data_IF_018416892480
#
_entry.id   IF_018416892480
#
_cell.length_a   1.000
_cell.length_b   1.000
_cell.length_c   1.000
_cell.angle_alpha   90.00
_cell.angle_beta   90.00
_cell.angle_gamma   90.00
#
_symmetry.space_group_name_H-M   'P 1'
#
loop_
_entity.id
_entity.type
_entity.pdbx_description
1 polymer ?
#
# COMPACT_ATOMS: atom_id res chain seq x y z
N UNK A 1 -46.19 50.18 45.59
CA UNK A 1 -45.94 49.85 44.01
C UNK A 1 -43.77 50.52 43.97
N UNK A 2 -43.45 49.18 43.20
CA UNK A 2 -41.97 49.65 42.71
C UNK A 2 -40.84 49.06 43.33
N UNK A 3 -40.68 47.55 43.43
CA UNK A 3 -39.72 46.71 43.57
C UNK A 3 -38.82 47.33 42.77
N UNK A 4 -37.74 47.38 42.96
CA UNK A 4 -35.95 47.27 42.12
C UNK A 4 -35.54 46.13 42.05
N UNK A 5 -35.56 45.29 41.07
CA UNK A 5 -34.88 43.95 40.81
C UNK A 5 -32.96 44.58 40.83
N UNK A 6 -32.51 43.38 41.54
CA UNK A 6 -31.07 43.06 41.34
C UNK A 6 -31.04 41.96 40.26
N UNK A 7 -30.16 42.07 39.67
CA UNK A 7 -29.89 40.56 38.76
C UNK A 7 -28.93 39.57 39.99
N UNK A 8 -28.91 38.84 39.87
CA UNK A 8 -27.95 37.27 40.53
C UNK A 8 -27.26 36.68 39.46
N UNK A 9 -25.92 36.70 39.74
CA UNK A 9 -25.26 36.42 38.72
C UNK A 9 -24.48 34.89 38.83
N UNK A 10 -25.21 33.79 38.65
CA UNK A 10 -25.20 32.50 38.54
C UNK A 10 -23.79 32.23 38.15
N UNK A 11 -23.26 31.65 38.57
CA UNK A 11 -21.43 31.22 38.01
C UNK A 11 -22.34 29.61 37.95
N UNK A 12 -22.30 28.76 37.45
CA UNK A 12 -22.24 27.95 37.08
C UNK A 12 -20.92 26.77 36.89
N UNK A 13 -19.81 26.66 37.37
CA UNK A 13 -18.93 26.36 37.24
C UNK A 13 -19.41 23.95 37.21
N UNK A 14 -18.98 23.79 36.32
CA UNK A 14 -19.06 22.13 35.89
C UNK A 14 -17.85 21.50 36.19
N UNK A 15 -17.90 20.87 37.83
CA UNK A 15 -16.75 20.18 37.89
C UNK A 15 -16.56 18.70 36.91
N UNK A 16 -15.48 18.42 36.00
CA UNK A 16 -15.57 17.08 35.85
C UNK A 16 -15.04 16.14 36.64
N UNK A 17 -15.37 15.27 37.04
CA UNK A 17 -14.70 14.30 37.67
C UNK A 17 -14.63 13.18 36.81
N UNK A 18 -13.21 12.82 36.54
CA UNK A 18 -12.77 11.43 35.93
C UNK A 18 -13.09 10.08 36.49
N UNK A 19 -14.02 9.45 36.18
CA UNK A 19 -13.96 8.46 37.26
C UNK A 19 -12.91 7.50 35.69
N UNK A 20 -12.05 6.66 36.43
CA UNK A 20 -10.88 5.72 36.19
C UNK A 20 -11.71 4.15 35.59
N UNK A 21 -11.94 3.99 34.38
CA UNK A 21 -12.12 2.52 34.11
C UNK A 21 -11.47 1.68 34.48
N UNK A 22 -12.21 0.69 35.03
CA UNK A 22 -10.98 0.07 35.49
C UNK A 22 -10.36 -1.21 34.38
N UNK A 23 -8.89 -1.16 34.55
CA UNK A 23 -7.87 -2.15 33.54
C UNK A 23 -9.25 -3.39 33.50
N UNK A 24 -9.14 -3.57 32.68
CA UNK A 24 -9.87 -4.76 32.09
C UNK A 24 -8.12 -5.44 31.61
N UNK A 25 -7.94 -7.25 31.40
CA UNK A 25 -7.09 -7.98 31.09
C UNK A 25 -5.96 -7.22 30.56
N UNK A 26 -4.28 -7.61 31.30
CA UNK A 26 -3.13 -7.43 31.05
C UNK A 26 -2.74 -7.98 29.71
N UNK A 27 -3.66 -7.36 28.67
CA UNK A 27 -2.96 -7.70 27.09
C UNK A 27 -1.32 -7.44 27.08
N UNK A 28 -0.57 -8.64 26.35
CA UNK A 28 0.77 -8.66 26.06
C UNK A 28 1.02 -7.08 25.07
N UNK A 29 2.10 -6.37 25.00
CA UNK A 29 2.14 -4.82 24.99
C UNK A 29 2.76 -5.01 23.35
N UNK A 30 2.25 -4.01 21.95
CA UNK A 30 2.14 -4.34 21.08
C UNK A 30 3.88 -4.08 20.54
N UNK A 31 3.90 -4.99 20.02
CA UNK A 31 5.76 -4.88 19.63
C UNK A 31 5.68 -4.63 18.20
N UNK A 32 6.76 -3.22 17.99
CA UNK A 32 7.49 -3.25 16.57
C UNK A 32 8.16 -4.04 16.11
N UNK A 33 7.65 -4.45 14.68
CA UNK A 33 8.33 -5.23 14.12
C UNK A 33 9.61 -4.82 12.68
N UNK A 34 9.36 -3.85 11.72
CA UNK A 34 10.16 -2.45 10.89
C UNK A 34 9.29 -1.72 10.78
N UNK A 35 10.07 -0.66 10.25
CA UNK A 35 9.68 0.57 9.87
C UNK A 35 10.33 0.96 8.48
N UNK A 36 9.91 1.43 7.60
CA UNK A 36 10.04 2.40 6.11
C UNK A 36 9.76 4.04 6.40
N UNK A 37 10.36 4.74 4.98
CA UNK A 37 10.44 5.70 5.01
C UNK A 37 10.30 6.13 3.69
N UNK A 38 10.01 7.44 3.53
CA UNK A 38 10.12 8.05 2.47
C UNK A 38 10.53 9.33 2.36
N UNK A 39 11.18 10.11 1.87
CA UNK A 39 11.18 11.55 1.66
C UNK A 39 11.12 12.48 0.45
N UNK A 40 10.09 13.48 0.16
CA UNK A 40 10.12 14.24 -0.59
C UNK A 40 9.24 15.37 -0.15
N UNK A 41 9.67 16.58 -0.88
CA UNK A 41 9.64 17.92 -0.72
C UNK A 41 8.95 18.33 0.58
N UNK A 42 10.38 18.50 1.12
CA UNK A 42 10.75 18.89 2.23
C UNK A 42 9.88 17.91 3.40
N UNK A 43 9.34 16.80 3.62
CA UNK A 43 8.83 16.54 4.29
C UNK A 43 9.15 14.44 4.46
N UNK A 44 9.49 14.29 5.65
CA UNK A 44 10.06 13.03 6.19
C UNK A 44 7.86 12.07 6.09
N UNK A 45 7.91 11.15 5.82
CA UNK A 45 6.66 10.26 6.06
C UNK A 45 7.28 8.66 6.23
N UNK A 46 6.84 8.36 7.47
CA UNK A 46 8.05 7.15 8.00
C UNK A 46 6.38 6.30 8.72
N UNK A 47 6.71 4.82 8.46
CA UNK A 47 5.51 3.91 9.12
C UNK A 47 6.20 3.00 10.09
N UNK A 48 5.59 2.82 10.86
CA UNK A 48 6.04 1.62 11.58
C UNK A 48 5.31 0.37 11.57
N UNK A 49 5.39 -0.71 11.73
CA UNK A 49 4.78 -2.18 11.68
C UNK A 49 4.92 -2.98 12.62
N UNK A 50 3.91 -3.69 13.02
CA UNK A 50 3.61 -4.02 14.76
C UNK A 50 3.22 -5.54 14.28
N UNK A 51 2.85 -6.08 15.14
CA UNK A 51 2.88 -7.60 15.90
C UNK A 51 1.13 -7.66 15.94
N UNK A 52 0.04 -6.53 16.32
CA UNK A 52 -1.23 -6.10 16.69
C UNK A 52 -2.24 -6.88 15.83
N UNK A 53 -3.09 -7.61 16.18
CA UNK A 53 -4.03 -8.23 15.65
C UNK A 53 -5.21 -7.55 15.46
N UNK A 54 -5.26 -6.96 14.20
CA UNK A 54 -6.80 -6.41 13.96
C UNK A 54 -8.01 -6.79 14.54
N UNK A 55 -8.25 -8.15 14.66
CA UNK A 55 -9.33 -8.80 15.27
C UNK A 55 -9.36 -8.71 17.19
N UNK A 56 -8.09 -8.57 17.93
CA UNK A 56 -7.78 -8.43 18.99
C UNK A 56 -7.41 -7.09 19.25
N UNK A 57 -7.96 -5.56 18.97
CA UNK A 57 -7.14 -4.41 19.02
C UNK A 57 -6.98 -3.92 20.39
N UNK A 58 -5.91 -3.52 20.67
CA UNK A 58 -5.35 -2.74 22.14
C UNK A 58 -5.23 -1.37 21.52
N UNK A 59 -5.01 -0.56 22.57
CA UNK A 59 -4.85 0.75 22.14
C UNK A 59 -2.92 0.73 22.37
N UNK A 60 -2.46 1.42 21.49
CA UNK A 60 -0.98 1.51 21.50
C UNK A 60 -0.72 2.82 20.87
N UNK A 61 0.32 3.35 21.39
CA UNK A 61 1.17 4.58 20.88
C UNK A 61 2.79 4.51 20.56
N UNK A 62 3.16 4.86 19.60
CA UNK A 62 4.39 4.53 18.86
C UNK A 62 4.91 5.80 19.10
N UNK A 63 6.32 6.21 19.44
CA UNK A 63 6.43 7.71 19.21
C UNK A 63 8.21 7.73 18.29
N UNK A 64 8.19 8.67 17.68
CA UNK A 64 9.47 9.02 16.76
C UNK A 64 10.62 9.42 17.34
N UNK A 65 11.42 9.41 17.44
CA UNK A 65 12.78 10.09 18.22
C UNK A 65 13.98 10.21 17.72
N UNK A 66 14.43 11.67 17.29
CA UNK A 66 15.47 11.69 16.73
C UNK A 66 17.09 11.96 17.62
N UNK A 67 17.54 11.34 17.50
CA UNK A 67 19.19 11.55 18.49
C UNK A 67 19.72 13.08 18.51
N UNK A 68 19.66 13.74 19.38
CA UNK A 68 20.94 15.27 19.48
C UNK A 68 21.78 14.59 20.96
N UNK A 69 23.34 14.60 20.13
CA UNK A 69 23.81 14.03 21.26
C UNK A 69 24.02 13.33 22.04
N UNK A 70 24.04 12.87 22.46
CA UNK A 70 23.56 11.52 23.71
C UNK A 70 22.30 11.76 24.35
N UNK A 71 21.32 12.21 23.82
CA UNK A 71 20.05 12.54 24.21
C UNK A 71 18.92 12.10 23.44
N UNK A 72 17.74 11.05 23.27
CA UNK A 72 16.88 11.02 22.39
C UNK A 72 15.58 12.29 22.49
N UNK A 73 15.09 12.88 21.57
CA UNK A 73 13.79 14.02 21.93
C UNK A 73 12.60 13.10 20.72
N UNK A 74 11.58 12.95 21.30
CA UNK A 74 10.81 12.56 20.81
C UNK A 74 10.16 14.08 19.85
N UNK A 75 9.76 13.51 18.67
CA UNK A 75 9.71 14.75 17.52
C UNK A 75 8.37 14.35 16.77
N UNK A 76 7.53 12.71 17.30
CA UNK A 76 6.15 12.96 16.66
C UNK A 76 5.65 11.67 17.65
N UNK A 77 4.22 11.32 17.95
CA UNK A 77 3.81 10.30 18.33
C UNK A 77 2.80 10.16 17.28
N UNK A 78 2.25 8.97 17.37
CA UNK A 78 0.91 7.98 16.65
C UNK A 78 0.72 6.91 17.28
N UNK A 79 -1.20 6.82 17.39
CA UNK A 79 -1.37 5.78 17.63
C UNK A 79 -1.08 4.54 16.75
N UNK A 80 -1.47 3.70 17.46
CA UNK A 80 -1.00 2.07 16.13
C UNK A 80 -2.55 2.03 15.60
N UNK A 81 -2.47 2.53 14.36
CA UNK A 81 -4.26 2.21 13.26
C UNK A 81 -4.11 0.27 13.73
N UNK A 82 -5.75 -0.53 14.70
CA UNK A 82 -6.02 -1.51 14.43
C UNK A 82 -5.49 -2.07 13.22
N UNK A 83 -6.49 -1.65 12.28
CA UNK A 83 -6.85 -2.26 10.48
C UNK A 83 -5.52 -2.29 9.68
N UNK A 84 -4.50 -1.92 10.04
CA UNK A 84 -3.22 -1.78 9.27
C UNK A 84 -2.07 -2.51 10.26
N UNK A 85 -2.42 -2.43 11.57
CA UNK A 85 -1.25 -2.97 12.30
C UNK A 85 -0.14 -2.00 12.69
N UNK A 86 -0.52 -0.43 12.26
CA UNK A 86 0.99 0.50 11.49
C UNK A 86 0.36 1.69 12.61
N UNK A 87 1.63 2.33 12.95
CA UNK A 87 1.78 3.54 13.30
C UNK A 87 2.14 4.39 11.97
N UNK A 88 1.80 5.72 11.95
CA UNK A 88 2.41 6.72 10.85
C UNK A 88 2.79 7.78 10.94
N UNK A 89 4.19 8.36 10.56
CA UNK A 89 4.22 9.81 11.18
C UNK A 89 4.22 10.53 9.83
N UNK A 90 4.31 11.94 10.16
CA UNK A 90 4.78 13.00 9.03
C UNK A 90 5.04 14.22 9.99
N UNK A 91 6.24 14.28 9.15
CA UNK A 91 7.37 15.19 9.67
C UNK A 91 7.33 16.74 8.74
N UNK A 92 6.63 18.15 8.47
CA UNK A 92 6.62 18.72 7.40
C UNK A 92 8.21 19.51 8.13
N UNK A 93 8.88 20.24 6.97
CA UNK A 93 9.89 20.95 6.69
C UNK A 93 10.88 20.30 7.11
N UNK A 94 11.34 19.02 6.87
CA UNK A 94 12.43 17.63 6.76
C UNK A 94 13.47 18.46 6.60
N UNK A 95 15.03 18.07 7.15
CA UNK A 95 16.36 18.89 6.65
C UNK A 95 17.13 17.37 6.09
N UNK A 96 16.43 17.14 4.51
CA UNK A 96 16.91 16.42 3.84
C UNK A 96 18.71 16.22 3.55
N UNK A 97 18.93 17.47 3.92
CA UNK A 97 20.27 17.34 3.82
C UNK A 97 21.25 16.82 4.75
N UNK A 98 20.82 16.47 5.84
CA UNK A 98 21.71 15.66 6.86
C UNK A 98 20.80 14.65 7.00
N UNK A 99 21.76 13.55 7.87
CA UNK A 99 21.38 12.37 8.09
C UNK A 99 20.98 12.52 9.70
N UNK A 100 19.70 11.79 10.05
CA UNK A 100 19.24 11.97 11.45
C UNK A 100 19.20 10.47 11.70
N UNK A 101 19.78 10.46 12.55
CA UNK A 101 19.60 9.04 14.04
C UNK A 101 18.49 9.25 14.24
N UNK A 102 17.49 8.05 14.20
CA UNK A 102 16.02 8.00 14.75
C UNK A 102 16.20 6.35 15.55
N UNK A 103 14.60 6.59 16.16
CA UNK A 103 14.04 5.41 16.59
C UNK A 103 12.41 5.42 16.76
N UNK A 104 11.92 4.39 16.79
CA UNK A 104 10.51 4.37 16.89
C UNK A 104 10.70 3.44 18.33
N UNK A 105 9.95 4.23 19.25
CA UNK A 105 9.65 3.29 20.38
C UNK A 105 7.99 2.85 20.26
N UNK A 106 7.61 1.99 20.73
CA UNK A 106 6.51 1.36 21.12
C UNK A 106 6.57 -0.11 21.93
N UNK A 107 5.58 0.42 23.16
CA UNK A 107 5.54 -0.93 24.66
C UNK A 107 6.90 -0.88 24.72
N UNK A 108 7.41 -2.04 24.73
CA UNK A 108 8.56 -2.63 25.17
C UNK A 108 10.19 -2.39 24.02
N UNK A 109 10.00 -2.26 22.59
CA UNK A 109 10.25 -2.58 21.48
C UNK A 109 10.85 -1.20 21.24
N UNK A 110 11.56 -1.27 20.82
CA UNK A 110 11.94 -0.37 19.44
C UNK A 110 12.85 -0.35 18.32
N UNK A 111 12.92 0.68 17.24
CA UNK A 111 13.72 0.30 15.77
C UNK A 111 14.53 1.69 15.98
N UNK A 112 15.67 0.68 15.51
CA UNK A 112 16.65 2.37 15.43
C UNK A 112 17.49 1.96 14.31
N UNK A 113 17.55 3.45 13.35
CA UNK A 113 17.93 3.34 11.67
C UNK A 113 18.38 4.85 11.78
N UNK A 114 18.90 4.90 10.69
CA UNK A 114 19.09 6.43 9.98
C UNK A 114 18.19 7.00 8.65
N UNK A 115 17.45 7.99 8.84
CA UNK A 115 16.87 8.98 8.24
C UNK A 115 18.21 9.73 7.00
N UNK A 116 18.58 8.92 5.82
CA UNK A 116 19.93 9.53 5.14
C UNK A 116 19.43 10.80 4.45
N UNK A 117 20.82 11.66 4.60
CA UNK A 117 20.62 12.72 3.77
C UNK A 117 20.67 12.06 2.38
N UNK A 118 20.05 13.23 1.61
CA UNK A 118 19.94 13.16 -0.08
C UNK A 118 21.31 13.20 -0.74
N UNK A 119 21.33 12.23 -1.41
CA UNK A 119 22.57 11.70 -1.89
C UNK A 119 23.20 13.15 -3.50
N UNK A 120 22.82 14.16 -3.42
CA UNK A 120 23.02 15.19 -3.82
C UNK A 120 24.69 15.63 -4.61
N UNK A 121 25.37 15.19 -3.43
CA UNK A 121 26.56 15.69 -4.24
C UNK A 121 27.15 14.23 -5.13
N UNK A 122 26.72 13.61 -5.32
CA UNK A 122 26.51 11.89 -6.07
C UNK A 122 25.99 12.92 -7.46
N UNK A 123 27.33 11.93 -8.56
CA UNK A 123 26.90 11.92 -10.10
C UNK A 123 25.92 10.82 -10.52
N UNK A 124 25.58 10.11 -9.31
CA UNK A 124 24.86 8.85 -9.67
C UNK A 124 24.07 8.14 -8.51
N UNK A 125 23.07 8.08 -9.00
CA UNK A 125 22.04 7.58 -7.60
C UNK A 125 22.17 6.12 -7.99
N UNK A 126 22.24 5.04 -6.80
CA UNK A 126 22.11 3.58 -7.26
C UNK A 126 20.46 3.62 -6.69
N UNK A 127 19.65 2.94 -7.66
CA UNK A 127 18.52 2.35 -7.13
C UNK A 127 18.67 0.88 -7.07
N UNK A 128 18.47 0.05 -6.06
CA UNK A 128 17.95 -1.66 -6.18
C UNK A 128 16.04 -2.17 -6.43
N UNK A 129 16.26 -2.17 -7.29
CA UNK A 129 14.85 -2.72 -7.95
C UNK A 129 14.83 -4.25 -7.66
N UNK A 130 13.21 -4.24 -6.58
CA UNK A 130 13.02 -5.73 -6.54
C UNK A 130 11.94 -6.20 -6.47
N UNK A 131 11.21 -7.22 -7.44
CA UNK A 131 9.76 -7.76 -7.52
C UNK A 131 9.53 -8.75 -7.10
N UNK A 132 8.50 -9.88 -7.39
CA UNK A 132 7.81 -10.90 -7.19
C UNK A 132 8.41 -11.64 -5.61
N UNK A 133 8.54 -11.50 -4.44
CA UNK A 133 8.98 -11.82 -3.45
C UNK A 133 8.02 -13.21 -3.06
N UNK A 134 8.28 -14.26 -3.02
CA UNK A 134 7.58 -15.27 -2.33
C UNK A 134 7.96 -15.47 -1.00
N UNK A 135 8.18 -16.17 -0.01
CA UNK A 135 8.08 -17.03 1.31
C UNK A 135 9.11 -18.21 1.08
N UNK A 136 9.60 -18.72 0.23
CA UNK A 136 9.86 -20.08 0.00
C UNK A 136 11.49 -20.19 0.37
N UNK A 137 12.13 -19.07 0.77
CA UNK A 137 13.19 -19.10 1.25
C UNK A 137 13.95 -18.06 2.28
N UNK A 138 12.29 -17.58 2.68
CA UNK A 138 12.79 -16.54 4.07
C UNK A 138 13.24 -16.86 4.87
N UNK A 139 14.48 -16.34 5.51
CA UNK A 139 14.76 -14.77 5.38
C UNK A 139 15.61 -13.97 4.58
N UNK A 140 16.13 -15.21 3.13
CA UNK A 140 16.65 -14.37 2.25
C UNK A 140 18.16 -13.99 2.51
N UNK A 141 18.60 -14.23 3.47
CA UNK A 141 19.41 -13.57 4.26
C UNK A 141 21.10 -13.50 3.31
N UNK A 142 21.53 -14.01 2.51
CA UNK A 142 22.31 -14.23 1.58
C UNK A 142 22.29 -12.65 0.79
N UNK A 143 20.69 -13.01 0.01
CA UNK A 143 20.83 -11.82 -0.75
C UNK A 143 20.30 -10.67 0.21
N UNK A 144 19.31 -10.37 0.85
CA UNK A 144 20.04 -9.17 1.50
C UNK A 144 21.16 -8.38 1.89
N UNK A 145 21.99 -9.58 2.64
CA UNK A 145 22.98 -8.90 3.12
C UNK A 145 23.85 -8.40 1.86
N UNK A 146 24.11 -8.80 0.65
CA UNK A 146 24.32 -8.86 -0.77
C UNK A 146 24.10 -7.31 -1.08
N UNK A 147 22.87 -6.91 -1.07
CA UNK A 147 21.84 -5.69 -1.21
C UNK A 147 22.41 -4.66 -0.63
N UNK A 148 22.71 -4.97 0.99
CA UNK A 148 23.10 -4.06 2.34
C UNK A 148 24.20 -3.77 1.55
N UNK A 149 24.93 -4.53 1.18
CA UNK A 149 26.78 -4.30 0.67
C UNK A 149 26.87 -3.33 -0.58
N UNK A 150 26.17 -3.69 -1.54
CA UNK A 150 25.95 -2.38 -2.71
C UNK A 150 25.40 -0.88 -2.38
N UNK A 151 25.30 -1.04 -0.94
CA UNK A 151 25.09 0.29 -0.34
C UNK A 151 23.75 1.53 -1.59
N UNK A 152 22.54 0.98 -2.08
CA UNK A 152 22.00 1.56 -2.51
C UNK A 152 21.48 3.01 -1.51
N UNK A 153 21.29 4.14 -2.43
CA UNK A 153 20.50 5.18 -2.50
C UNK A 153 18.92 5.32 -1.89
N UNK A 154 18.60 4.32 -2.76
CA UNK A 154 17.04 4.13 -2.85
C UNK A 154 16.42 2.82 -3.50
N UNK A 155 15.23 2.28 -2.81
CA UNK A 155 14.94 0.92 -3.09
C UNK A 155 13.37 0.90 -3.67
N UNK A 156 13.52 0.07 -4.74
CA UNK A 156 12.23 0.36 -5.66
C UNK A 156 11.56 -1.27 -5.32
N UNK A 157 10.55 -1.34 -4.58
CA UNK A 157 9.71 -2.78 -4.69
C UNK A 157 8.55 -2.48 -5.81
N UNK A 158 8.74 -3.11 -7.39
CA UNK A 158 8.00 -3.07 -7.89
C UNK A 158 6.34 -3.64 -8.41
N UNK A 159 6.41 -4.52 -7.21
CA UNK A 159 5.24 -4.87 -7.31
C UNK A 159 5.61 -6.50 -6.62
N UNK A 160 4.12 -7.43 -6.62
CA UNK A 160 4.55 -8.69 -5.71
C UNK A 160 5.25 -8.92 -4.63
N UNK A 161 4.89 -7.92 -3.34
CA UNK A 161 6.24 -7.94 -2.33
C UNK A 161 5.43 -9.51 -1.55
N UNK A 162 4.42 -9.86 -1.98
CA UNK A 162 4.10 -11.09 -1.11
C UNK A 162 2.85 -11.78 -2.20
N UNK A 163 3.08 -12.90 -2.49
CA UNK A 163 2.06 -13.85 -2.57
C UNK A 163 0.66 -14.43 -2.09
N UNK A 164 -0.53 -14.83 -1.99
CA UNK A 164 -1.06 -15.67 -1.40
C UNK A 164 -0.57 -16.66 -0.68
N UNK A 165 0.08 -17.30 -1.34
CA UNK A 165 0.47 -18.68 -1.11
C UNK A 165 1.21 -18.48 0.63
N UNK A 166 1.90 -17.30 0.59
CA UNK A 166 3.02 -16.54 1.85
C UNK A 166 2.17 -17.11 3.09
N UNK A 167 3.08 -17.56 4.07
CA UNK A 167 2.72 -17.86 5.71
C UNK A 167 1.53 -18.76 5.73
N UNK A 168 2.19 -19.99 4.69
CA UNK A 168 1.05 -20.88 5.56
C UNK A 168 0.15 -21.15 4.02
N UNK A 169 -0.25 -20.10 3.48
CA UNK A 169 -1.06 -20.22 2.11
C UNK A 169 -2.61 -20.06 2.17
N UNK A 170 -3.02 -20.38 3.47
CA UNK A 170 -4.15 -19.96 3.66
C UNK A 170 -4.42 -18.62 2.85
N UNK A 171 -5.66 -18.29 2.52
CA UNK A 171 -6.14 -16.82 2.22
C UNK A 171 -7.81 -16.56 2.11
N UNK A 172 -8.14 -15.54 2.75
CA UNK A 172 -9.16 -14.91 3.08
C UNK A 172 -9.60 -14.16 2.69
N UNK A 173 -10.50 -13.87 1.82
CA UNK A 173 -10.95 -12.71 0.83
C UNK A 173 -11.85 -12.15 1.36
N UNK A 174 -12.18 -10.31 1.71
CA UNK A 174 -12.93 -9.64 1.60
C UNK A 174 -13.41 -9.41 1.01
N UNK A 175 -14.72 -10.50 0.86
CA UNK A 175 -15.98 -9.57 -0.38
C UNK A 175 -17.25 -8.64 0.30
N UNK A 176 -17.55 -9.15 1.42
CA UNK A 176 -18.13 -7.94 2.26
C UNK A 176 -17.30 -7.38 3.30
N UNK A 177 -17.93 -6.29 4.03
CA UNK A 177 -17.51 -5.62 4.95
C UNK A 177 -17.21 -6.38 6.51
N UNK A 178 -18.51 -7.91 6.53
CA UNK A 178 -17.81 -8.40 7.85
C UNK A 178 -16.70 -9.48 7.68
N UNK A 179 -15.52 -9.44 6.46
CA UNK A 179 -15.14 -10.45 6.08
C UNK A 179 -13.47 -9.36 6.14
N UNK A 180 -13.95 -8.15 6.82
CA UNK A 180 -12.55 -7.42 6.25
C UNK A 180 -11.19 -7.44 7.19
N UNK A 181 -12.22 -7.42 8.46
CA UNK A 181 -11.14 -7.82 9.65
C UNK A 181 -10.83 -9.81 9.15
N UNK A 182 -11.56 -10.21 9.33
CA UNK A 182 -11.31 -11.62 9.05
C UNK A 182 -9.70 -11.58 8.03
N UNK A 183 -9.91 -11.12 6.98
CA UNK A 183 -9.13 -11.40 6.00
C UNK A 183 -7.72 -10.24 6.21
N UNK A 184 -7.71 -9.11 6.66
CA UNK A 184 -6.45 -8.52 7.08
C UNK A 184 -5.67 -9.05 8.11
N UNK A 185 -6.23 -10.14 9.43
CA UNK A 185 -5.29 -10.69 9.88
C UNK A 185 -4.85 -12.54 9.44
N UNK A 186 -5.73 -12.40 8.16
CA UNK A 186 -4.73 -13.35 7.01
C UNK A 186 -3.70 -12.90 6.78
N UNK A 187 -3.77 -11.73 5.82
CA UNK A 187 -2.59 -10.76 5.25
C UNK A 187 -1.46 -10.64 6.10
N UNK A 188 -2.22 -9.92 7.49
CA UNK A 188 -0.91 -9.10 8.16
C UNK A 188 0.63 -9.87 8.08
N UNK A 189 0.18 -11.10 8.53
CA UNK A 189 1.31 -12.49 8.38
C UNK A 189 2.66 -12.36 7.09
N UNK A 190 1.58 -11.95 6.09
CA UNK A 190 2.20 -12.49 5.02
C UNK A 190 3.09 -10.96 4.74
N UNK A 191 2.38 -9.70 5.38
CA UNK A 191 3.21 -8.36 5.08
C UNK A 191 4.41 -8.17 5.81
N UNK A 192 3.85 -8.97 6.91
CA UNK A 192 5.35 -9.11 8.34
C UNK A 192 6.05 -9.78 7.57
N UNK A 193 6.22 -10.87 7.01
CA UNK A 193 7.65 -11.34 6.51
C UNK A 193 8.30 -10.28 5.40
N UNK A 194 7.60 -9.66 4.37
CA UNK A 194 8.21 -8.93 3.63
C UNK A 194 8.97 -7.95 4.57
N UNK A 195 8.47 -7.15 5.63
CA UNK A 195 8.74 -6.59 6.55
C UNK A 195 10.02 -6.81 7.24
N UNK A 196 9.87 -7.71 7.99
CA UNK A 196 11.16 -8.98 8.15
C UNK A 196 12.42 -9.26 7.17
N UNK A 197 12.40 -9.98 5.94
CA UNK A 197 13.12 -9.76 5.41
C UNK A 197 13.63 -8.63 4.71
N UNK A 198 13.24 -7.38 4.69
CA UNK A 198 13.99 -6.17 4.31
C UNK A 198 14.17 -5.25 5.29
N UNK A 199 14.12 -5.73 6.87
CA UNK A 199 13.72 -4.75 7.95
C UNK A 199 15.18 -3.95 8.03
N UNK A 200 16.22 -4.27 7.56
CA UNK A 200 17.55 -3.75 8.01
C UNK A 200 18.07 -2.87 6.55
N UNK A 201 17.08 -3.12 5.50
CA UNK A 201 17.52 -1.84 4.50
C UNK A 201 16.26 -0.81 4.63
N UNK A 202 15.37 -1.11 4.99
CA UNK A 202 14.21 -0.40 5.17
C UNK A 202 14.34 0.77 6.41
N UNK A 203 15.07 0.14 6.88
CA UNK A 203 15.04 1.35 8.37
C UNK A 203 16.38 2.21 7.90
N UNK A 204 17.00 2.07 7.05
CA UNK A 204 18.24 2.76 6.71
C UNK A 204 18.28 3.54 5.12
N UNK A 205 17.22 3.07 4.56
CA UNK A 205 17.15 3.59 3.21
C UNK A 205 15.63 3.98 2.76
N UNK A 206 15.39 5.01 1.91
CA UNK A 206 14.24 5.62 1.56
C UNK A 206 13.50 4.40 0.29
N UNK A 207 12.67 4.33 0.47
CA UNK A 207 12.01 3.12 -0.64
C UNK A 207 10.52 3.35 -1.36
N UNK A 208 10.89 3.66 -2.26
CA UNK A 208 9.62 2.92 -3.40
C UNK A 208 8.94 1.60 -3.32
N UNK A 209 7.16 1.31 -2.97
CA UNK A 209 6.95 0.45 -2.89
C UNK A 209 5.88 0.62 -3.67
N UNK A 210 5.72 0.01 -4.55
CA UNK A 210 3.62 -0.11 -5.55
C UNK A 210 3.63 -1.25 -5.39
N UNK A 211 2.06 -1.49 -5.01
CA UNK A 211 1.52 -2.46 -5.44
C UNK A 211 1.09 -3.39 -7.14
N UNK A 212 1.11 -5.24 -7.10
CA UNK A 212 0.97 -5.39 -8.12
C UNK A 212 -0.45 -6.09 -7.92
N UNK A 213 -1.22 -7.42 -8.62
CA UNK A 213 -2.02 -8.01 -8.55
C UNK A 213 -2.05 -9.14 -7.33
N UNK A 214 -0.85 -9.62 -6.81
CA UNK A 214 -0.67 -10.53 -5.62
C UNK A 214 -1.07 -9.90 -4.36
N UNK A 215 -0.29 -8.72 -4.33
CA UNK A 215 -0.61 -7.66 -3.35
C UNK A 215 -1.91 -7.19 -2.69
N UNK A 216 -2.77 -7.15 -3.29
CA UNK A 216 -4.43 -6.99 -3.23
C UNK A 216 -5.18 -8.63 -3.32
N UNK A 217 -4.31 -9.15 -3.97
CA UNK A 217 -5.13 -10.90 -3.95
C UNK A 217 -6.54 -10.83 -5.51
N UNK A 218 -6.03 -9.92 -6.13
CA UNK A 218 -7.06 -10.03 -7.48
C UNK A 218 -5.71 -10.14 -8.75
N UNK A 219 -5.88 -11.32 -9.35
CA UNK A 219 -5.04 -11.87 -10.50
C UNK A 219 -5.30 -11.03 -11.61
N UNK A 220 -4.29 -10.41 -11.99
CA UNK A 220 -4.20 -9.90 -13.42
C UNK A 220 -4.75 -8.69 -13.38
N UNK A 221 -5.16 -8.17 -12.36
CA UNK A 221 -6.08 -7.03 -12.41
C UNK A 221 -6.71 -6.01 -13.17
N UNK A 222 -7.86 -6.42 -13.96
CA UNK A 222 -8.26 -5.42 -14.96
C UNK A 222 -9.32 -4.46 -14.33
N UNK A 223 -9.06 -2.74 -14.68
CA UNK A 223 -9.75 -1.83 -13.45
C UNK A 223 -10.47 -0.69 -14.26
N UNK A 224 -10.24 -0.28 -15.39
CA UNK A 224 -10.96 0.56 -15.87
C UNK A 224 -11.46 1.85 -14.60
N UNK A 225 -10.47 1.80 -13.72
CA UNK A 225 -10.52 2.42 -12.58
C UNK A 225 -10.98 1.78 -10.99
N UNK A 226 -10.84 0.71 -11.12
CA UNK A 226 -10.93 0.05 -10.08
C UNK A 226 -13.11 -0.18 -10.26
N UNK A 227 -13.22 -0.38 -11.42
CA UNK A 227 -14.54 -1.13 -12.01
C UNK A 227 -14.47 -2.49 -11.60
N UNK A 228 -15.62 -3.23 -11.81
CA UNK A 228 -15.94 -4.67 -12.13
C UNK A 228 -16.74 -4.63 -12.78
N UNK A 229 -15.98 -5.52 -13.73
CA UNK A 229 -16.48 -5.71 -15.53
C UNK A 229 -17.39 -7.47 -15.24
N UNK A 230 -18.29 -7.20 -16.85
CA UNK A 230 -18.90 -8.21 -16.64
C UNK A 230 -18.28 -9.20 -17.55
N UNK A 231 -18.56 -10.68 -17.28
CA UNK A 231 -17.73 -11.69 -17.30
C UNK A 231 -19.08 -12.55 -18.32
N UNK A 232 -19.19 -13.39 -19.66
CA UNK A 232 -19.94 -14.23 -19.95
C UNK A 232 -20.52 -15.57 -19.12
N UNK A 233 -19.00 -15.93 -17.92
CA UNK A 233 -19.27 -16.53 -16.88
C UNK A 233 -20.52 -16.30 -15.91
N UNK A 234 -20.82 -14.81 -15.86
CA UNK A 234 -22.01 -14.34 -15.40
C UNK A 234 -23.20 -14.41 -15.53
N UNK A 235 -23.32 -14.78 -17.03
CA UNK A 235 -24.85 -15.62 -17.77
C UNK A 235 -25.20 -16.68 -16.90
N UNK A 236 -26.79 -16.40 -16.09
CA UNK A 236 -27.17 -16.81 -15.26
C UNK A 236 -27.30 -17.04 -13.75
N UNK A 237 -25.81 -16.22 -13.47
CA UNK A 237 -26.11 -15.32 -12.09
C UNK A 237 -26.32 -14.25 -11.88
N UNK A 238 -27.35 -13.80 -11.15
CA UNK A 238 -27.73 -12.68 -10.99
C UNK A 238 -27.78 -11.69 -9.61
N UNK A 239 -26.57 -11.42 -9.72
CA UNK A 239 -25.53 -10.62 -8.46
C UNK A 239 -27.14 -9.59 -7.68
N UNK A 240 -27.75 -9.35 -6.51
CA UNK A 240 -28.16 -8.21 -5.85
C UNK A 240 -27.12 -7.22 -5.47
N UNK A 241 -25.80 -7.85 -5.76
CA UNK A 241 -24.86 -6.47 -5.52
C UNK A 241 -23.57 -7.40 -6.09
N UNK A 242 -22.29 -6.42 -6.60
CA UNK A 242 -21.71 -6.54 -7.56
C UNK A 242 -20.57 -7.69 -6.99
N UNK A 243 -20.70 -8.63 -5.92
CA UNK A 243 -19.73 -9.77 -5.25
C UNK A 243 -20.21 -10.81 -4.91
N UNK A 244 -22.03 -11.22 -5.52
CA UNK A 244 -22.48 -12.12 -4.89
C UNK A 244 -22.63 -12.90 -5.54
N UNK A 245 -22.27 -14.25 -6.06
CA UNK A 245 -22.11 -15.22 -7.15
C UNK A 245 -22.99 -16.07 -6.69
N UNK A 246 -23.88 -16.11 -5.21
CA UNK A 246 -24.90 -16.93 -4.64
C UNK A 246 -24.12 -18.53 -4.80
N UNK A 247 -25.08 -19.79 -5.21
CA UNK A 247 -24.03 -20.92 -5.17
C UNK A 247 -23.22 -21.36 -6.08
N UNK A 248 -22.38 -20.26 -7.03
CA UNK A 248 -21.48 -20.65 -7.84
C UNK A 248 -20.55 -21.88 -7.53
N UNK A 249 -20.11 -23.07 -8.25
CA UNK A 249 -19.18 -23.21 -7.63
C UNK A 249 -17.48 -22.56 -7.32
N UNK A 250 -16.67 -22.88 -5.97
CA UNK A 250 -15.70 -21.93 -6.01
C UNK A 250 -14.81 -21.62 -7.42
N UNK A 251 -14.36 -23.25 -7.76
CA UNK A 251 -13.93 -22.62 -9.24
C UNK A 251 -14.16 -21.31 -10.18
N UNK A 252 -15.46 -21.77 -10.18
CA UNK A 252 -16.43 -20.93 -10.86
C UNK A 252 -16.37 -19.10 -10.51
N UNK A 253 -16.43 -19.20 -9.32
CA UNK A 253 -16.19 -17.98 -9.06
C UNK A 253 -14.96 -17.22 -9.22
N UNK A 254 -13.68 -17.94 -8.81
CA UNK A 254 -12.25 -17.71 -8.90
C UNK A 254 -12.10 -17.08 -10.41
N UNK A 255 -13.05 -18.59 -11.66
CA UNK A 255 -12.55 -17.43 -12.75
C UNK A 255 -13.72 -16.29 -13.02
N UNK A 256 -14.53 -16.15 -12.69
CA UNK A 256 -15.00 -14.81 -12.64
C UNK A 256 -14.61 -13.90 -11.91
N UNK A 257 -13.87 -13.78 -10.95
CA UNK A 257 -12.82 -12.17 -10.50
C UNK A 257 -12.14 -12.19 -11.04
N UNK A 258 -11.54 -13.41 -11.96
CA UNK A 258 -10.17 -13.07 -12.42
C UNK A 258 -10.62 -12.55 -14.03
N UNK A 259 -11.55 -12.92 -14.54
CA UNK A 259 -12.20 -12.47 -16.08
C UNK A 259 -12.69 -11.10 -15.56
N UNK A 260 -13.56 -10.54 -14.89
CA UNK A 260 -13.93 -10.07 -14.38
C UNK A 260 -13.48 -8.28 -13.77
N UNK A 261 -12.39 -8.68 -13.12
CA UNK A 261 -11.48 -7.97 -12.42
C UNK A 261 -12.01 -7.35 -11.00
N UNK A 262 -12.09 -6.03 -10.90
CA UNK A 262 -12.24 -5.39 -9.78
C UNK A 262 -11.76 -6.49 -8.70
N UNK A 263 -11.46 -5.03 -7.32
CA UNK A 263 -11.17 -5.07 -6.03
C UNK A 263 -12.09 -5.87 -4.83
N UNK A 264 -11.48 -6.39 -4.37
CA UNK A 264 -11.90 -6.51 -2.76
C UNK A 264 -12.33 -6.00 -2.11
N UNK A 265 -13.30 -5.87 -1.43
CA UNK A 265 -13.50 -5.11 -0.57
C UNK A 265 -12.86 -3.57 -0.26
N UNK A 266 -13.78 -2.95 -0.84
CA UNK A 266 -12.73 -1.20 -0.78
C UNK A 266 -11.95 -0.91 0.62
N UNK A 267 -12.95 -1.00 1.48
CA UNK A 267 -11.95 -1.15 3.18
C UNK A 267 -10.26 -2.22 3.59
N UNK A 268 -11.05 -2.98 2.64
CA UNK A 268 -9.40 -3.87 2.92
C UNK A 268 -8.70 -3.34 1.59
N UNK A 269 -8.92 -3.24 0.89
CA UNK A 269 -7.87 -2.87 -0.38
C UNK A 269 -7.32 -1.54 -0.19
N UNK A 270 -7.95 -0.63 0.27
CA UNK A 270 -7.52 0.95 0.87
C UNK A 270 -6.35 0.83 2.05
N UNK A 271 -6.71 -0.80 2.85
CA UNK A 271 -5.69 -0.80 4.19
C UNK A 271 -4.36 -1.46 3.97
N UNK A 272 -4.80 -2.40 2.31
CA UNK A 272 -3.53 -2.97 1.85
C UNK A 272 -2.72 -2.09 1.21
N UNK A 273 -3.03 -1.21 0.35
CA UNK A 273 -2.45 -0.12 -0.14
C UNK A 273 -1.73 1.05 0.98
N UNK A 274 -2.65 1.26 1.65
CA UNK A 274 -2.10 2.28 2.94
C UNK A 274 -1.14 1.58 3.73
N UNK A 275 -1.07 0.03 4.17
CA UNK A 275 0.12 -0.77 4.62
C UNK A 275 1.42 -0.51 3.38
N UNK A 276 1.03 -0.89 2.77
CA UNK A 276 2.36 -0.53 1.75
C UNK A 276 3.11 0.62 1.30
N UNK A 277 2.19 1.54 0.85
CA UNK A 277 2.30 3.12 0.08
C UNK A 277 2.55 3.58 1.01
N UNK A 278 1.87 3.75 2.33
CA UNK A 278 1.53 5.39 3.24
C UNK A 278 2.42 5.71 3.59
N UNK A 279 4.14 5.62 3.28
CA UNK A 279 5.21 6.13 3.48
C UNK A 279 5.17 7.08 1.48
N UNK A 280 4.64 7.15 1.33
CA UNK A 280 4.79 7.61 -0.56
C UNK A 280 4.63 8.95 -0.34
N UNK A 281 4.59 9.87 -1.13
CA UNK A 281 4.23 11.50 -1.50
C UNK A 281 2.42 10.95 -1.52
N UNK A 282 2.01 12.03 -1.31
CA UNK A 282 0.39 12.45 -1.30
C UNK A 282 0.34 11.73 -2.49
N UNK A 283 -0.72 10.96 -2.97
CA UNK A 283 -1.19 10.99 -4.23
C UNK A 283 -2.15 12.21 -5.35
N UNK A 284 -2.13 12.29 -6.41
CA UNK A 284 -2.56 13.47 -7.48
C UNK A 284 -3.50 13.38 -7.58
N UNK A 285 -4.48 12.49 -7.50
CA UNK A 285 -5.72 12.34 -7.13
C UNK A 285 -6.29 11.02 -6.58
N UNK A 286 -5.95 10.90 -5.37
CA UNK A 286 -6.15 9.80 -4.16
C UNK A 286 -7.71 9.13 -4.40
N UNK A 287 -8.98 9.21 -4.83
CA UNK A 287 -10.29 8.58 -4.90
C UNK A 287 -10.79 9.39 -4.20
N UNK A 288 -12.15 8.45 -4.15
CA UNK A 288 -12.28 6.94 -4.79
C UNK A 288 -12.57 6.76 -6.08
N UNK A 289 -12.32 5.62 -6.54
CA UNK A 289 -12.54 5.53 -7.45
C UNK A 289 -13.20 4.30 -7.67
N UNK A 290 -13.95 3.90 -8.60
CA UNK A 290 -14.58 2.95 -9.17
C UNK A 290 -15.67 2.79 -7.93
N UNK A 291 -15.64 1.50 -7.21
CA UNK A 291 -16.48 0.74 -6.19
C UNK A 291 -15.94 1.26 -4.63
N UNK A 292 -15.05 2.33 -4.49
CA UNK A 292 -14.42 3.24 -3.54
C UNK A 292 -13.08 2.96 -3.33
N UNK A 293 -12.37 2.52 -4.03
CA UNK A 293 -11.04 1.74 -3.72
C UNK A 293 -9.91 3.73 -3.90
N UNK A 294 -8.98 3.53 -3.40
CA UNK A 294 -7.91 4.57 -3.27
C UNK A 294 -7.06 4.10 -5.47
N UNK A 295 -6.33 5.47 -5.19
CA UNK A 295 -5.05 5.50 -6.30
C UNK A 295 -3.94 6.21 -5.72
N UNK A 296 -2.88 5.68 -5.85
CA UNK A 296 -1.23 6.11 -5.56
C UNK A 296 -0.68 6.54 -6.73
N UNK A 297 -0.49 7.40 -7.57
CA UNK A 297 -0.04 7.86 -8.20
C UNK A 297 0.31 9.00 -7.60
N UNK A 298 1.91 9.31 -8.59
CA UNK A 298 2.37 10.25 -7.57
C UNK A 298 4.06 10.73 -8.49
N UNK A 299 4.24 12.07 -7.75
CA UNK A 299 5.93 12.38 -8.52
C UNK A 299 6.96 12.62 -7.14
N UNK A 300 7.89 11.97 -6.69
CA UNK A 300 9.03 11.82 -6.06
C UNK A 300 10.11 12.63 -6.76
N UNK A 301 10.47 13.36 -5.92
CA UNK A 301 11.91 14.10 -6.47
C UNK A 301 12.72 14.11 -5.39
N UNK A 302 14.21 13.18 -5.17
CA UNK A 302 15.12 12.92 -4.94
C UNK A 302 16.30 12.76 -5.39
N UNK A 303 17.35 13.69 -4.91
CA UNK A 303 18.62 13.98 -5.03
C UNK A 303 19.03 14.13 -6.70
N UNK A 304 17.93 15.12 -7.04
CA UNK A 304 17.95 15.81 -8.33
C UNK A 304 17.45 14.83 -9.20
N UNK A 305 17.03 13.96 -9.14
CA UNK A 305 16.22 12.98 -9.88
C UNK A 305 14.56 12.82 -9.74
N UNK A 306 13.60 13.31 -10.68
CA UNK A 306 12.31 13.01 -10.77
C UNK A 306 11.95 11.52 -11.15
N UNK A 307 11.16 11.20 -10.16
CA UNK A 307 10.31 9.89 -10.17
C UNK A 307 8.78 10.15 -10.85
N UNK A 308 8.23 9.16 -11.81
CA UNK A 308 6.70 9.06 -11.98
C UNK A 308 6.51 7.98 -11.64
N UNK A 309 5.71 8.06 -10.47
CA UNK A 309 4.91 6.59 -9.90
C UNK A 309 3.65 6.55 -10.12
N UNK A 310 3.36 5.53 -10.83
CA UNK A 310 2.04 4.98 -11.67
C UNK A 310 1.11 3.53 -11.33
N UNK A 311 0.05 3.80 -11.85
CA UNK A 311 -0.20 2.34 -11.65
C UNK A 311 -1.02 1.88 -12.65
N UNK A 312 -0.61 0.77 -13.12
CA UNK A 312 -1.45 0.33 -14.16
C UNK A 312 -1.97 -0.60 -14.46
N UNK A 313 -2.44 -1.21 -12.99
CA UNK A 313 -3.02 -2.47 -12.94
C UNK A 313 -5.07 -2.14 -12.72
N UNK A 314 -4.76 -0.65 -11.81
CA UNK A 314 -6.12 0.02 -11.65
C UNK A 314 -6.61 0.44 -12.89
N UNK A 315 -6.42 0.58 -13.70
CA UNK A 315 -6.76 1.75 -15.01
C UNK A 315 -6.78 0.72 -16.46
N UNK A 316 -6.00 -0.01 -16.43
CA UNK A 316 -5.86 -0.86 -17.47
C UNK A 316 -7.18 -1.72 -17.86
N UNK A 317 -7.28 -1.18 -19.40
CA UNK A 317 -8.92 -1.77 -20.34
C UNK A 317 -8.34 -3.34 -20.13
N UNK A 318 -9.67 -3.95 -19.92
CA UNK A 318 -9.54 -5.51 -20.07
C UNK A 318 -9.05 -6.27 -21.56
N UNK A 319 -8.78 -7.15 -21.21
CA UNK A 319 -8.79 -8.18 -22.85
C UNK A 319 -9.89 -8.71 -23.16
N UNK A 320 -11.22 -8.29 -22.68
CA UNK A 320 -12.27 -8.70 -22.90
C UNK A 320 -13.01 -7.27 -23.86
N UNK A 321 -12.25 -6.22 -23.67
CA UNK A 321 -12.71 -5.02 -24.86
C UNK A 321 -12.71 -5.01 -26.44
N UNK A 322 -11.28 -6.09 -26.61
CA UNK A 322 -10.72 -6.67 -27.76
C UNK A 322 -10.75 -7.94 -28.71
N UNK A 323 -11.08 -8.96 -27.15
CA UNK A 323 -10.91 -10.41 -27.45
C UNK A 323 -12.12 -10.57 -26.78
N UNK A 324 -13.14 -11.80 -27.59
CA UNK A 324 -14.39 -12.38 -27.29
C UNK A 324 -14.06 -14.19 -26.93
N UNK A 325 -13.24 -14.36 -27.33
CA UNK A 325 -12.73 -15.88 -27.35
C UNK A 325 -11.29 -16.08 -26.52
N UNK A 326 -10.09 -16.86 -26.03
CA UNK A 326 -9.04 -16.99 -25.83
C UNK A 326 -7.96 -17.21 -27.44
N UNK A 327 -6.80 -17.33 -27.60
CA UNK A 327 -6.65 -17.70 -28.91
C UNK A 327 -5.91 -18.87 -28.17
N UNK A 328 -5.86 -19.77 -29.37
CA UNK A 328 -5.76 -21.39 -29.10
C UNK A 328 -4.27 -20.88 -28.92
N UNK A 329 -3.39 -21.81 -28.00
CA UNK A 329 -2.11 -22.28 -27.96
C UNK A 329 -1.04 -23.51 -28.93
N UNK A 330 -0.50 -22.86 -29.19
CA UNK A 330 -0.01 -24.01 -31.17
C UNK A 330 0.37 -25.45 -30.50
N UNK A 331 1.23 -25.41 -29.01
CA UNK A 331 1.44 -25.91 -28.75
C UNK A 331 0.28 -27.78 -28.92
N UNK A 332 -1.05 -27.30 -28.38
CA UNK A 332 -1.83 -28.64 -28.23
C UNK A 332 -2.80 -27.89 -28.76
N UNK A 333 -3.17 -27.12 -29.84
CA UNK A 333 -4.45 -26.70 -30.19
C UNK A 333 -5.86 -26.30 -29.45
N UNK A 334 -5.77 -26.01 -28.85
CA UNK A 334 -6.73 -25.38 -27.29
C UNK A 334 -6.90 -23.97 -27.14
N UNK A 335 -8.12 -23.38 -26.50
CA UNK A 335 -7.76 -22.35 -26.51
C UNK A 335 -7.16 -21.72 -25.23
N UNK A 336 -6.27 -21.08 -24.92
CA UNK A 336 -5.52 -20.62 -23.91
C UNK A 336 -6.47 -20.46 -22.73
N UNK A 337 -5.76 -20.76 -21.38
CA UNK A 337 -6.64 -21.11 -20.45
C UNK A 337 -7.62 -19.54 -19.48
N UNK A 338 -6.66 -18.61 -20.03
CA UNK A 338 -7.44 -16.92 -20.05
C UNK A 338 -7.32 -15.95 -21.51
N UNK A 339 -7.90 -14.98 -21.64
CA UNK A 339 -7.91 -13.70 -22.97
C UNK A 339 -6.38 -13.45 -23.26
N UNK A 340 -5.57 -12.96 -22.00
CA UNK A 340 -4.71 -12.67 -22.28
C UNK A 340 -3.32 -13.09 -21.92
N UNK A 341 -3.37 -14.66 -22.07
CA UNK A 341 -2.42 -15.43 -22.53
C UNK A 341 -2.50 -15.74 -23.89
N UNK A 342 -1.16 -15.23 -24.28
CA UNK A 342 -1.24 -15.96 -25.88
C UNK A 342 0.53 -15.98 -25.88
N UNK A 343 0.32 -17.58 -26.38
CA UNK A 343 1.24 -18.58 -26.43
C UNK A 343 2.15 -18.58 -27.40
N UNK A 344 1.09 -18.28 -28.63
CA UNK A 344 1.89 -18.12 -30.03
C UNK A 344 2.80 -17.02 -30.47
N UNK A 345 3.94 -17.26 -30.27
CA UNK A 345 4.96 -16.13 -30.98
C UNK A 345 4.96 -15.62 -32.00
N UNK A 346 3.49 -16.00 -33.04
CA UNK A 346 3.31 -15.89 -34.25
C UNK A 346 2.52 -14.73 -34.39
N UNK A 347 1.55 -14.54 -33.04
CA UNK A 347 0.33 -14.05 -33.23
C UNK A 347 0.45 -12.30 -33.44
N UNK A 348 0.33 -11.59 -34.36
CA UNK A 348 0.34 -10.85 -34.28
C UNK A 348 -0.39 -9.58 -33.63
N UNK A 349 0.01 -9.24 -32.06
CA UNK A 349 -0.46 -8.38 -31.21
C UNK A 349 -0.67 -6.86 -31.44
N UNK A 350 0.26 -6.51 -32.58
CA UNK A 350 -0.34 -5.32 -32.74
C UNK A 350 -2.05 -5.05 -33.47
N UNK A 351 -2.83 -6.32 -33.85
CA UNK A 351 -4.19 -6.50 -34.04
C UNK A 351 -4.82 -6.15 -33.18
N UNK A 352 -4.96 -5.91 -32.05
CA UNK A 352 -5.30 -5.76 -30.65
C UNK A 352 -5.46 -4.31 -30.43
N UNK A 353 -4.54 -3.68 -31.27
CA UNK A 353 -4.64 -1.90 -30.65
C UNK A 353 -5.31 -1.52 -31.42
N UNK A 354 -6.59 -1.15 -29.99
CA UNK A 354 -7.65 -0.04 -30.61
C UNK A 354 -7.73 0.65 -30.25
N UNK A 355 -8.72 1.80 -30.74
CA UNK A 355 -9.08 3.24 -30.67
C UNK A 355 -9.65 2.77 -29.05
N UNK A 356 -9.17 3.74 -27.96
CA UNK A 356 -10.31 3.99 -26.40
C UNK A 356 -9.63 3.19 -25.79
N UNK A 357 -8.49 2.18 -25.97
CA UNK A 357 -8.19 1.59 -24.93
C UNK A 357 -7.12 2.31 -23.62
N UNK A 358 -7.03 1.92 -22.92
CA UNK A 358 -6.07 2.37 -21.90
C UNK A 358 -5.24 1.89 -21.13
N UNK A 359 -3.75 2.12 -20.58
CA UNK A 359 -3.38 1.48 -19.52
C UNK A 359 -3.14 2.14 -18.13
N UNK A 360 -3.11 3.53 -18.31
CA UNK A 360 -2.65 4.33 -16.92
C UNK A 360 -3.87 5.00 -16.90
N UNK A 361 -5.21 5.45 -18.19
CA UNK A 361 -6.03 6.14 -17.18
C UNK A 361 -6.29 7.55 -17.90
N UNK A 362 -6.98 8.31 -18.40
CA UNK A 362 -6.57 10.03 -18.69
C UNK A 362 -6.10 10.43 -17.34
N UNK A 363 -6.28 10.07 -16.26
CA UNK A 363 -6.03 11.15 -15.20
C UNK A 363 -4.60 11.26 -15.00
N UNK A 364 -3.78 9.36 -14.89
CA UNK A 364 -2.52 9.35 -14.82
C UNK A 364 -1.48 9.89 -16.08
N UNK A 365 -2.63 9.93 -17.47
CA UNK A 365 -1.92 10.41 -18.60
C UNK A 365 -1.65 11.85 -18.50
N UNK A 366 -2.63 12.49 -17.62
CA UNK A 366 -2.75 14.00 -17.77
C UNK A 366 -1.84 14.78 -16.61
N UNK A 367 -1.54 13.52 -15.24
CA UNK A 367 -0.64 13.68 -14.24
C UNK A 367 0.87 13.41 -15.41
N UNK A 368 1.13 12.47 -15.88
CA UNK A 368 2.59 12.44 -16.68
C UNK A 368 2.79 13.55 -17.86
N UNK A 369 1.88 13.89 -18.37
CA UNK A 369 2.11 14.89 -18.90
C UNK A 369 2.71 16.16 -18.45
N UNK A 370 1.68 16.69 -17.40
CA UNK A 370 2.13 17.79 -16.56
C UNK A 370 4.04 17.63 -15.40
N UNK A 371 3.66 15.81 -15.24
CA UNK A 371 4.74 16.24 -14.89
C UNK A 371 6.37 16.33 -15.29
N UNK A 372 6.06 15.99 -16.84
CA UNK A 372 7.08 16.04 -18.32
C UNK A 372 7.42 17.47 -17.49
N UNK A 373 6.34 18.00 -18.25
CA UNK A 373 6.64 19.76 -18.53
C UNK A 373 7.47 20.37 -16.90
N UNK A 374 7.15 19.95 -16.04
CA UNK A 374 7.41 20.12 -14.54
C UNK A 374 9.19 19.64 -14.79
N UNK A 375 9.72 18.81 -14.90
CA UNK A 375 10.68 17.96 -15.51
C UNK A 375 11.37 19.04 -15.99
N UNK A 376 11.27 19.36 -17.12
CA UNK A 376 11.38 20.18 -18.34
C UNK A 376 12.25 21.51 -17.58
N UNK A 377 11.10 21.87 -16.78
CA UNK A 377 11.19 23.16 -16.13
C UNK A 377 12.26 23.15 -15.12
N UNK A 378 12.34 22.48 -13.93
CA UNK A 378 13.32 22.24 -12.90
C UNK A 378 14.57 21.41 -13.60
N UNK A 379 14.86 21.39 -14.21
CA UNK A 379 16.27 19.94 -15.07
C UNK A 379 16.05 19.23 -13.85
N UNK A 380 15.57 18.65 -13.55
CA UNK A 380 15.65 17.63 -12.75
C UNK A 380 15.76 16.07 -14.03
N UNK A 381 16.28 15.46 -13.84
CA UNK A 381 16.69 14.49 -14.70
C UNK A 381 15.83 13.11 -14.26
#
# INVERSE_FOLDING_TARGET
>A
MKCTLFPLIALASVVSIAVPLSANAQHDPVNLLWAQYGLANNTLKLTAHTDLDPMDPVDAIASLELKSGDTWKTVASAEVEPLTAMAAFRIENWDSDTSHVYRVVCGSTLIEGIIRAEPIDKRTLKLMAVSCVNDNRFPYGKAVQQMIEQDPDILFFAGDQLYQTNAGGETIQAHDEKDVLPALANYLPKWRKFGLIFRDLLKDRPSIILTDDHDVYVADLWGVGGKRMKTKREEGFNPSAPYNFGNAPERTRMLIYREGGGYLHPKWTNAVERMQMGHLPDAVAPGPWGSGIRAYFTSLDYAGVSFALLEDRKFKSPPTDVLSEPIDDPHNNKPNTTLEVIMDPAFDTSSLDQPGLNLLGEAQEKFVRRWVEDVEQKGRL
#
